data_IF_354742964949
#
_entry.id   IF_354742964949
#
_cell.length_a   1.000
_cell.length_b   1.000
_cell.length_c   1.000
_cell.angle_alpha   90.00
_cell.angle_beta   90.00
_cell.angle_gamma   90.00
#
_symmetry.space_group_name_H-M   'P 1'
#
loop_
_entity.id
_entity.type
_entity.pdbx_description
1 polymer ?
#
# COMPACT_ATOMS: atom_id res chain seq x y z
N UNK A 1 -11.16 -9.45 18.96
CA UNK A 1 -10.04 -9.36 17.86
C UNK A 1 -10.36 -8.06 16.94
N UNK A 2 -9.31 -7.47 16.72
CA UNK A 2 -9.52 -6.19 15.68
C UNK A 2 -7.97 -6.73 14.92
N UNK A 3 -8.08 -6.74 13.53
CA UNK A 3 -7.17 -6.75 12.51
C UNK A 3 -7.74 -4.80 11.80
N UNK A 4 -6.24 -4.90 12.06
CA UNK A 4 -6.54 -3.32 11.03
C UNK A 4 -5.19 -3.39 9.74
N UNK A 5 -5.79 -2.84 8.87
CA UNK A 5 -4.45 -3.25 7.84
C UNK A 5 -4.81 -1.45 7.30
N UNK A 6 -3.27 -1.14 7.40
CA UNK A 6 -2.82 0.24 7.00
C UNK A 6 -2.07 0.18 4.97
N UNK A 7 -2.49 0.70 4.60
CA UNK A 7 -1.90 0.86 3.19
C UNK A 7 -1.29 2.40 3.30
N UNK A 8 0.15 2.58 3.24
CA UNK A 8 0.86 3.81 3.16
C UNK A 8 1.07 4.79 4.81
N UNK A 9 1.48 4.02 5.64
CA UNK A 9 2.31 5.33 6.60
C UNK A 9 1.97 4.61 8.08
N UNK A 10 3.85 5.19 8.98
CA UNK A 10 3.75 4.62 9.81
C UNK A 10 2.58 5.40 11.37
N UNK A 11 1.62 4.69 11.81
CA UNK A 11 1.11 5.24 12.64
C UNK A 11 1.72 4.41 14.44
N UNK A 12 2.03 5.56 15.40
CA UNK A 12 2.47 5.46 16.49
C UNK A 12 1.16 5.43 17.19
N UNK A 13 0.47 4.73 17.83
CA UNK A 13 -1.07 4.85 18.40
C UNK A 13 -0.56 5.35 19.84
N UNK A 14 -0.92 6.47 20.38
CA UNK A 14 -1.15 7.06 21.69
C UNK A 14 -1.04 5.88 22.44
N UNK A 15 -0.69 5.63 24.21
CA UNK A 15 -1.26 4.39 25.02
C UNK A 15 -2.67 5.01 25.26
N UNK A 16 -3.65 4.23 24.77
CA UNK A 16 -5.04 4.25 25.60
C UNK A 16 -4.84 2.99 26.72
N UNK A 17 -5.27 3.36 27.66
CA UNK A 17 -5.51 2.76 29.18
C UNK A 17 -6.07 1.52 28.86
N UNK A 18 -6.25 0.32 28.08
CA UNK A 18 -7.27 -0.33 28.21
C UNK A 18 -6.97 -1.23 29.46
N UNK A 19 -7.98 -1.68 30.16
CA UNK A 19 -7.69 -2.09 31.57
C UNK A 19 -7.44 -4.17 31.41
N UNK A 20 -7.28 -4.57 29.96
CA UNK A 20 -7.00 -6.17 29.62
C UNK A 20 -5.65 -6.09 29.10
N UNK A 21 -4.89 -6.92 29.68
CA UNK A 21 -3.51 -7.15 28.86
C UNK A 21 -3.92 -7.59 27.49
N UNK A 22 -4.08 -6.77 26.69
CA UNK A 22 -3.84 -7.07 25.10
C UNK A 22 -2.52 -7.06 24.48
N UNK A 23 -2.07 -8.46 23.88
CA UNK A 23 -1.12 -8.12 23.22
C UNK A 23 -1.00 -7.63 21.94
N UNK A 24 -0.24 -6.36 21.98
CA UNK A 24 -0.27 -5.59 21.59
C UNK A 24 1.38 -5.89 20.16
N UNK A 25 0.61 -6.79 18.91
CA UNK A 25 1.84 -6.91 18.03
C UNK A 25 1.30 -5.75 17.04
N UNK A 26 2.64 -4.75 17.00
CA UNK A 26 2.61 -3.69 16.06
C UNK A 26 3.78 -4.77 15.19
N UNK A 27 2.99 -5.12 13.66
CA UNK A 27 3.76 -5.73 12.87
C UNK A 27 4.03 -4.43 11.82
N UNK A 28 5.17 -3.63 11.92
CA UNK A 28 5.51 -2.33 10.84
C UNK A 28 6.25 -3.36 9.74
N UNK A 29 5.64 -3.40 8.35
CA UNK A 29 5.76 -3.92 7.14
C UNK A 29 6.01 -3.69 5.62
N UNK A 30 7.03 -4.05 5.30
CA UNK A 30 7.21 -4.29 3.88
C UNK A 30 6.82 -5.44 2.91
N UNK A 31 6.55 -5.44 2.10
CA UNK A 31 5.72 -6.18 1.39
C UNK A 31 5.98 -7.49 0.80
N UNK A 32 6.57 -8.78 0.98
CA UNK A 32 7.39 -9.79 0.49
C UNK A 32 6.63 -10.71 1.56
N UNK A 33 6.84 -10.74 2.57
CA UNK A 33 7.15 -11.60 3.93
C UNK A 33 6.44 -11.66 5.08
N UNK A 34 5.37 -10.82 5.24
CA UNK A 34 4.86 -10.27 6.34
C UNK A 34 3.53 -11.19 6.01
N UNK A 35 2.53 -11.13 4.86
CA UNK A 35 1.45 -11.81 4.98
C UNK A 35 1.38 -12.85 5.49
N UNK A 36 2.70 -13.76 5.08
CA UNK A 36 3.03 -14.73 5.92
C UNK A 36 3.39 -14.85 7.19
N UNK A 37 3.65 -13.83 7.64
CA UNK A 37 4.51 -13.42 9.20
C UNK A 37 2.97 -13.09 10.20
N UNK A 38 1.84 -12.35 9.35
CA UNK A 38 0.50 -12.46 9.82
C UNK A 38 -0.25 -14.10 9.79
N UNK A 39 -0.28 -14.47 8.72
CA UNK A 39 -0.66 -15.69 8.50
C UNK A 39 -0.38 -16.77 9.22
N UNK A 40 0.79 -16.87 9.92
CA UNK A 40 1.53 -17.66 10.83
C UNK A 40 1.10 -16.83 12.05
N UNK A 41 1.24 -16.14 12.66
CA UNK A 41 0.02 -15.38 13.81
C UNK A 41 -1.04 -15.75 13.89
N UNK A 42 -1.90 -15.71 12.96
CA UNK A 42 -3.00 -15.89 13.18
C UNK A 42 -3.72 -17.52 13.13
N UNK A 43 -2.33 -18.27 12.52
CA UNK A 43 -2.86 -19.86 12.91
C UNK A 43 -2.17 -20.49 14.11
N UNK A 44 -2.03 -19.81 15.03
CA UNK A 44 -1.51 -19.71 16.02
C UNK A 44 -2.56 -19.96 17.03
N UNK A 45 -2.50 -21.00 17.73
CA UNK A 45 -4.04 -21.06 19.41
C UNK A 45 -3.72 -19.59 19.84
N UNK A 46 -4.84 -18.59 20.67
CA UNK A 46 -4.55 -17.58 21.14
C UNK A 46 -5.22 -17.97 22.41
N UNK A 47 -5.32 -17.63 23.67
CA UNK A 47 -5.95 -18.05 24.48
C UNK A 47 -6.27 -16.19 25.21
N UNK A 48 -6.23 -15.23 24.30
CA UNK A 48 -6.50 -14.03 25.04
C UNK A 48 -6.87 -13.29 23.52
N UNK A 49 -7.51 -12.22 23.73
CA UNK A 49 -7.89 -11.42 22.63
C UNK A 49 -6.20 -10.69 22.33
N UNK A 50 -6.40 -10.20 20.71
CA UNK A 50 -5.20 -9.61 20.09
C UNK A 50 -5.67 -8.57 19.39
N UNK A 51 -4.54 -7.69 19.20
CA UNK A 51 -4.93 -7.00 17.69
C UNK A 51 -3.87 -6.90 17.04
N UNK A 52 -3.89 -7.35 16.36
CA UNK A 52 -3.13 -7.46 14.74
C UNK A 52 -3.11 -5.90 13.78
N UNK A 53 -1.93 -5.36 13.59
CA UNK A 53 -1.57 -4.53 12.32
C UNK A 53 -1.23 -5.19 11.34
N UNK A 54 -1.56 -4.88 9.76
CA UNK A 54 -0.55 -5.53 8.79
C UNK A 54 -0.41 -4.02 8.20
N UNK A 55 0.52 -3.53 7.96
CA UNK A 55 1.02 -2.57 6.89
C UNK A 55 1.42 -2.94 5.64
N UNK A 56 1.24 -1.72 4.72
CA UNK A 56 1.87 -2.40 3.49
C UNK A 56 2.29 -1.02 3.05
N UNK A 57 3.88 -0.81 2.30
CA UNK A 57 4.33 0.05 1.63
C UNK A 57 3.90 0.48 0.22
N UNK A 58 3.58 -0.52 -0.47
CA UNK A 58 2.96 -0.49 -1.60
C UNK A 58 0.92 0.39 -1.86
N UNK A 59 1.10 1.32 -2.46
CA UNK A 59 1.70 1.63 -4.01
C UNK A 59 3.07 2.69 -3.89
N UNK A 60 3.25 3.18 -2.75
CA UNK A 60 3.75 4.14 -2.52
C UNK A 60 5.43 3.70 -2.98
N UNK A 61 5.97 3.03 -3.63
CA UNK A 61 7.01 2.34 -3.84
C UNK A 61 7.20 2.57 -5.49
N UNK A 62 6.01 3.04 -5.73
CA UNK A 62 6.14 3.99 -7.06
C UNK A 62 6.95 4.81 -7.42
N UNK A 63 7.59 5.96 -6.73
CA UNK A 63 8.23 6.57 -6.60
C UNK A 63 9.64 5.91 -6.68
N UNK A 64 9.79 5.12 -6.61
CA UNK A 64 11.62 4.45 -6.95
C UNK A 64 11.31 4.33 -8.94
N UNK A 65 10.37 4.03 -9.26
CA UNK A 65 10.26 3.81 -10.39
C UNK A 65 10.30 5.88 -11.54
N UNK A 66 9.91 6.57 -10.70
CA UNK A 66 9.83 7.91 -10.94
C UNK A 66 11.30 8.32 -11.37
N UNK A 67 12.02 8.23 -10.12
CA UNK A 67 13.26 8.42 -9.70
C UNK A 67 14.23 7.40 -10.71
N UNK A 68 14.06 6.62 -11.39
CA UNK A 68 14.68 5.67 -12.48
C UNK A 68 15.35 4.78 -11.57
N UNK A 69 14.73 4.24 -10.42
CA UNK A 69 15.41 3.23 -9.92
C UNK A 69 14.45 1.70 -10.26
N UNK A 70 15.06 0.59 -9.84
CA UNK A 70 14.26 -0.47 -9.40
C UNK A 70 13.54 -0.29 -8.16
N UNK A 71 12.42 -1.55 -8.80
CA UNK A 71 10.95 -1.09 -7.62
C UNK A 71 12.21 -2.42 -6.67
N UNK A 72 11.44 -2.59 -4.75
CA UNK A 72 12.43 -2.79 -4.23
C UNK A 72 12.32 -4.15 -3.91
N UNK A 73 11.00 -4.66 -4.60
CA UNK A 73 10.25 -6.18 -4.78
C UNK A 73 10.23 -6.68 -5.77
N UNK A 74 11.29 -6.30 -6.88
CA UNK A 74 11.68 -6.98 -7.96
C UNK A 74 10.79 -6.19 -9.50
N UNK A 75 10.74 -6.50 -10.63
CA UNK A 75 10.16 -5.83 -11.16
C UNK A 75 9.13 -6.78 -11.96
N UNK A 76 7.79 -5.38 -12.25
CA UNK A 76 7.06 -5.95 -13.14
C UNK A 76 7.10 -5.95 -14.06
N UNK A 77 6.27 -6.82 -14.96
CA UNK A 77 5.87 -7.07 -16.18
C UNK A 77 4.95 -6.29 -16.60
N UNK A 78 5.28 -5.25 -17.78
CA UNK A 78 4.71 -4.50 -18.11
C UNK A 78 3.66 -5.70 -19.54
N UNK A 79 2.31 -5.05 -19.41
CA UNK A 79 1.43 -5.98 -20.40
C UNK A 79 1.92 -5.32 -21.82
N UNK A 80 1.59 -5.66 -23.23
CA UNK A 80 1.58 -4.57 -24.34
C UNK A 80 1.01 -3.53 -24.03
N UNK A 81 1.44 -2.19 -24.79
CA UNK A 81 1.26 -0.65 -24.63
C UNK A 81 -0.53 -0.61 -24.78
N UNK A 82 -1.06 -1.48 -25.59
CA UNK A 82 -2.06 -0.88 -26.11
C UNK A 82 -3.11 -1.77 -24.90
N UNK A 83 -2.77 -2.67 -23.93
CA UNK A 83 -3.40 -2.59 -22.73
C UNK A 83 -3.17 -1.85 -21.70
N UNK A 84 -2.39 -0.50 -21.56
CA UNK A 84 -2.14 0.17 -21.00
C UNK A 84 -3.36 1.07 -20.08
N UNK A 85 -3.92 1.19 -19.24
CA UNK A 85 -4.83 2.20 -18.97
C UNK A 85 -4.87 3.28 -19.40
N UNK A 86 -5.75 4.41 -20.29
CA UNK A 86 -6.11 6.17 -20.65
C UNK A 86 -5.54 6.62 -19.47
N UNK A 87 -5.15 8.14 -20.00
CA UNK A 87 -4.67 9.11 -19.26
C UNK A 87 -6.13 9.44 -18.49
N UNK A 88 -5.75 10.09 -17.46
CA UNK A 88 -7.45 10.60 -16.66
C UNK A 88 -8.07 11.77 -17.56
N UNK A 89 -9.17 12.30 -17.49
CA UNK A 89 -9.91 12.99 -18.09
C UNK A 89 -8.99 14.42 -17.66
N UNK A 90 -9.32 14.40 -16.74
CA UNK A 90 -7.91 15.68 -15.95
C UNK A 90 -6.39 15.98 -16.22
N UNK A 91 -6.21 14.97 -17.15
CA UNK A 91 -4.61 15.14 -17.03
C UNK A 91 -3.81 16.21 -17.65
N UNK A 92 -4.61 17.24 -18.39
CA UNK A 92 -3.83 18.45 -18.82
C UNK A 92 -4.05 19.42 -17.60
N UNK A 93 -2.84 19.74 -17.76
CA UNK A 93 -2.84 20.92 -16.79
C UNK A 93 -3.71 22.17 -16.73
N UNK A 94 -4.39 22.17 -15.35
CA UNK A 94 -5.32 23.39 -15.54
C UNK A 94 -4.82 24.68 -15.68
N UNK A 95 -5.74 25.33 -16.58
CA UNK A 95 -5.37 26.79 -16.73
C UNK A 95 -5.36 28.07 -15.61
N UNK A 96 -5.90 27.38 -14.38
CA UNK A 96 -6.44 28.37 -13.48
C UNK A 96 -5.45 27.78 -11.89
N UNK A 97 -4.35 27.05 -11.89
CA UNK A 97 -3.61 26.31 -10.94
C UNK A 97 -2.89 27.69 -10.54
N UNK A 98 -3.04 27.82 -9.27
CA UNK A 98 -2.14 28.98 -8.56
C UNK A 98 -0.55 28.51 -8.72
N UNK A 99 0.15 29.54 -9.14
CA UNK A 99 1.84 29.46 -9.39
C UNK A 99 2.61 28.46 -8.50
N UNK A 100 1.60 28.59 -7.18
CA UNK A 100 2.96 27.79 -6.06
C UNK A 100 3.05 26.37 -6.80
N UNK A 101 1.35 25.76 -7.36
CA UNK A 101 1.66 24.25 -7.78
C UNK A 101 2.63 24.21 -8.56
N UNK A 102 2.86 25.09 -9.77
CA UNK A 102 4.00 24.93 -10.84
C UNK A 102 5.20 25.19 -10.28
N UNK A 103 5.46 25.80 -9.46
CA UNK A 103 7.08 26.08 -8.27
C UNK A 103 7.14 25.21 -7.78
N UNK A 104 5.87 24.01 -6.96
CA UNK A 104 6.18 22.62 -6.06
C UNK A 104 6.61 21.83 -7.39
N UNK A 105 6.06 21.89 -8.61
CA UNK A 105 6.42 20.65 -9.26
C UNK A 105 7.76 20.97 -10.03
N UNK A 106 8.10 22.13 -10.17
CA UNK A 106 9.91 22.46 -10.58
C UNK A 106 10.74 21.95 -9.86
N UNK A 107 10.24 21.87 -8.12
CA UNK A 107 11.39 21.52 -7.20
C UNK A 107 11.20 20.20 -7.56
N UNK A 108 9.78 19.53 -7.63
CA UNK A 108 9.86 17.81 -7.57
C UNK A 108 10.89 17.32 -8.55
N UNK A 109 10.87 18.01 -9.89
CA UNK A 109 11.48 17.43 -11.00
C UNK A 109 12.95 17.27 -10.56
N UNK A 110 13.66 17.70 -9.41
CA UNK A 110 15.46 17.24 -9.05
C UNK A 110 15.16 15.98 -8.15
N UNK A 111 13.78 15.51 -7.42
CA UNK A 111 13.80 14.02 -6.96
C UNK A 111 13.10 13.21 -7.93
N UNK A 112 12.23 13.25 -9.14
CA UNK A 112 11.74 12.56 -9.62
C UNK A 112 11.59 13.50 -11.16
N UNK A 113 12.73 12.51 -11.78
CA UNK A 113 13.02 13.32 -12.83
C UNK A 113 12.01 13.15 -14.20
N UNK A 114 10.54 13.36 -13.71
CA UNK A 114 9.28 13.06 -14.99
C UNK A 114 9.43 14.16 -15.76
N UNK A 115 9.84 15.61 -15.44
CA UNK A 115 9.33 16.60 -16.38
C UNK A 115 9.31 15.93 -17.79
N UNK A 116 10.24 15.21 -18.48
CA UNK A 116 9.86 14.75 -20.10
C UNK A 116 9.11 13.28 -20.43
N UNK A 117 8.13 13.60 -19.32
CA UNK A 117 7.46 12.47 -19.25
C UNK A 117 6.23 12.59 -20.81
N UNK A 118 6.30 11.45 -21.58
CA UNK A 118 5.41 10.89 -22.77
C UNK A 118 3.86 10.89 -21.72
N UNK A 119 2.98 11.17 -22.96
CA UNK A 119 1.39 11.14 -22.38
C UNK A 119 1.53 9.10 -22.46
N UNK A 120 2.48 8.39 -23.36
CA UNK A 120 3.00 6.89 -22.55
C UNK A 120 3.55 6.55 -21.63
N UNK A 121 4.74 7.04 -21.41
CA UNK A 121 5.43 7.21 -20.13
C UNK A 121 3.88 7.36 -19.26
N UNK A 122 3.18 8.33 -18.96
CA UNK A 122 2.61 8.10 -17.64
C UNK A 122 1.42 6.83 -18.26
N UNK A 123 0.84 6.45 -18.90
CA UNK A 123 0.18 5.40 -19.34
C UNK A 123 0.88 4.58 -18.74
N UNK A 124 1.87 4.25 -18.74
CA UNK A 124 2.87 3.02 -18.35
C UNK A 124 3.38 3.47 -16.84
N UNK A 125 3.56 4.64 -16.43
CA UNK A 125 3.47 4.62 -15.07
C UNK A 125 2.47 4.73 -14.17
N UNK A 126 0.90 4.84 -14.81
CA UNK A 126 -0.36 4.38 -14.02
C UNK A 126 -0.51 2.37 -13.97
N UNK A 127 -0.38 2.06 -15.35
CA UNK A 127 -0.37 0.92 -15.52
C UNK A 127 0.51 0.08 -14.32
N UNK A 128 1.74 0.90 -13.56
CA UNK A 128 3.10 -0.32 -12.60
C UNK A 128 2.15 0.18 -11.48
N UNK A 129 1.60 1.29 -11.38
CA UNK A 129 0.80 1.37 -10.14
C UNK A 129 -0.53 0.50 -9.84
N UNK A 130 -1.48 0.47 -10.73
CA UNK A 130 -2.25 -0.59 -10.67
C UNK A 130 -1.69 -1.87 -10.50
N UNK A 131 -0.92 -2.16 -10.80
CA UNK A 131 -0.02 -3.46 -10.80
C UNK A 131 0.53 -3.73 -9.44
N UNK A 132 1.11 -2.54 -8.53
CA UNK A 132 1.25 -2.47 -7.12
C UNK A 132 0.28 -2.40 -6.35
N UNK A 133 -0.75 -2.02 -6.87
CA UNK A 133 -1.88 -2.66 -5.90
C UNK A 133 -2.48 -3.54 -5.81
N UNK A 134 -2.52 -4.27 -6.98
CA UNK A 134 -2.74 -5.89 -6.97
C UNK A 134 -2.22 -6.47 -6.49
N UNK A 135 -0.49 -5.91 -5.99
CA UNK A 135 0.42 -6.84 -5.42
C UNK A 135 -0.28 -6.73 -4.10
N UNK A 136 -0.33 -5.93 -3.15
CA UNK A 136 -1.02 -5.32 -1.72
C UNK A 136 -2.30 -6.26 -1.79
N UNK A 137 -3.54 -6.12 -2.58
CA UNK A 137 -5.21 -6.94 -2.33
C UNK A 137 -4.72 -8.70 -2.85
N UNK A 138 -3.40 -9.10 -3.28
CA UNK A 138 -3.12 -10.61 -3.22
C UNK A 138 -2.59 -10.72 -1.78
N UNK A 139 -1.77 -9.85 -0.91
CA UNK A 139 -0.87 -9.85 0.21
C UNK A 139 -2.31 -9.95 1.63
N UNK A 140 -3.03 -9.16 0.90
CA UNK A 140 -4.20 -8.88 1.87
C UNK A 140 -5.00 -10.11 1.49
N UNK A 141 -5.64 -10.68 0.79
CA UNK A 141 -5.99 -11.75 0.51
C UNK A 141 -5.27 -12.93 1.46
N UNK A 142 -4.11 -13.13 1.70
CA UNK A 142 -3.86 -13.80 2.49
C UNK A 142 -4.04 -14.03 3.87
N UNK A 143 -4.20 -12.69 4.23
CA UNK A 143 -4.15 -12.61 5.48
C UNK A 143 -5.82 -13.29 5.90
N UNK A 144 -6.75 -12.26 4.84
CA UNK A 144 -7.97 -12.90 4.91
C UNK A 144 -8.63 -14.32 4.89
N UNK A 145 -7.80 -14.89 4.05
CA UNK A 145 -8.10 -16.44 4.02
C UNK A 145 -7.08 -17.02 5.37
N UNK A 146 -6.27 -16.54 5.95
CA UNK A 146 -6.49 -17.46 7.05
C UNK A 146 -7.34 -16.88 8.04
N UNK A 147 -8.05 -15.46 8.22
CA UNK A 147 -8.56 -15.58 9.13
C UNK A 147 -10.05 -16.34 9.10
N UNK A 148 -10.42 -16.60 7.70
CA UNK A 148 -11.35 -17.49 7.35
C UNK A 148 -11.62 -19.11 7.64
N UNK A 149 -10.27 -19.55 7.27
CA UNK A 149 -9.80 -21.03 7.06
C UNK A 149 -9.51 -21.35 9.38
N UNK A 150 -9.48 -20.01 9.78
CA UNK A 150 -9.57 -20.82 11.45
C UNK A 150 -10.79 -19.92 11.93
N UNK A 151 -11.91 -19.82 10.93
CA UNK A 151 -12.96 -19.76 11.94
C UNK A 151 -13.57 -18.51 12.57
N UNK A 152 -12.39 -17.74 12.13
CA UNK A 152 -12.01 -15.92 13.16
C UNK A 152 -12.99 -15.38 13.07
N UNK A 153 -13.92 -15.28 12.22
CA UNK A 153 -15.14 -14.31 11.72
C UNK A 153 -15.78 -14.00 12.69
N UNK A 154 -16.20 -14.87 13.45
CA UNK A 154 -17.45 -14.77 14.47
C UNK A 154 -17.38 -13.59 15.76
N UNK A 155 -15.69 -13.43 15.69
CA UNK A 155 -15.01 -12.35 17.20
C UNK A 155 -14.02 -11.58 16.32
N UNK A 156 -13.88 -11.10 15.23
CA UNK A 156 -12.89 -10.50 14.67
C UNK A 156 -13.43 -9.49 13.66
N UNK A 157 -12.99 -8.32 14.34
CA UNK A 157 -13.95 -7.09 13.46
C UNK A 157 -12.03 -6.79 12.19
N UNK A 158 -12.49 -6.63 11.49
CA UNK A 158 -11.68 -5.62 10.35
C UNK A 158 -11.82 -4.51 10.03
N UNK A 159 -10.91 -3.83 9.82
CA UNK A 159 -10.57 -2.47 9.71
C UNK A 159 -9.71 -2.55 8.55
N UNK A 160 -9.97 -1.63 7.14
CA UNK A 160 -9.57 -1.11 6.37
C UNK A 160 -9.01 -0.10 6.33
N UNK A 161 -8.05 0.64 6.26
CA UNK A 161 -8.02 1.75 6.42
C UNK A 161 -6.71 2.45 5.59
N UNK A 162 -6.34 3.68 5.09
CA UNK A 162 -5.29 3.97 4.16
C UNK A 162 -5.06 5.47 5.08
N UNK A 163 -3.45 6.73 5.05
CA UNK A 163 -3.53 7.55 5.38
C UNK A 163 -3.50 8.22 4.45
#
# INVERSE_FOLDING_TARGET
MIVSMLVNGMYILPPCRIKSLVLLLSILIVIMGWAEACVGFLEQKHTKPFFLVAGFDNPHNICEYARSQNLPWGNIEDPPQNEWPGLPLNFAKNPYDADVISYEQSLNYSAYPTRNYTPDDWRRYRNLYYRLVEKVDAEIGKILNAIDKQDLWKNTAVIFTSD
#
